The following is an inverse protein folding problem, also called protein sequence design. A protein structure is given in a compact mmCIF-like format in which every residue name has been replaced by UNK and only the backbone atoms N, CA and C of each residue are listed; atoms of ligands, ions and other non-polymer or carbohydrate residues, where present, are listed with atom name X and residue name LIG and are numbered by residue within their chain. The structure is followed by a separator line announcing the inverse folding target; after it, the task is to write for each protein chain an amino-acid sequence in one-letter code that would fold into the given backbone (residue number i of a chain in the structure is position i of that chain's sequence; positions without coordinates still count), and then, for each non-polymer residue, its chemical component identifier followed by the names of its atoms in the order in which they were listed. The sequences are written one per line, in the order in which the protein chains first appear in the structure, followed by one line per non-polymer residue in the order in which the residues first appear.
data_IF_641582343588
#
_entry.id   IF_641582343588
#
_cell.length_a   1.000
_cell.length_b   1.000
_cell.length_c   1.000
_cell.angle_alpha   90.00
_cell.angle_beta   90.00
_cell.angle_gamma   90.00
#
_symmetry.space_group_name_H-M   'P 1'
#
loop_
_entity.id
_entity.type
_entity.pdbx_description
1 polymer ?
#
# COMPACT_ATOMS: atom_id res chain seq x y z
N UNK A 1 7.63 3.69 12.80
CA UNK A 1 8.67 3.45 11.82
C UNK A 1 10.41 4.33 11.99
N UNK A 2 11.05 3.65 11.41
CA UNK A 2 12.68 4.30 11.24
C UNK A 2 12.91 5.09 10.40
N UNK A 3 12.43 4.34 8.64
CA UNK A 3 12.84 5.35 7.69
C UNK A 3 11.49 4.81 6.55
N UNK A 4 10.61 5.38 6.10
CA UNK A 4 9.61 5.76 4.88
C UNK A 4 10.27 5.00 3.84
N UNK A 5 11.24 5.27 3.10
CA UNK A 5 11.67 4.65 1.67
C UNK A 5 11.80 3.44 2.41
N UNK A 6 12.17 2.72 3.39
CA UNK A 6 12.34 1.35 3.52
C UNK A 6 10.62 1.06 3.43
N UNK A 7 9.93 1.48 3.83
CA UNK A 7 8.94 0.90 3.94
C UNK A 7 8.08 0.69 3.10
N UNK A 8 8.48 2.11 2.10
CA UNK A 8 7.95 2.46 0.15
C UNK A 8 8.72 1.07 -0.45
N UNK A 9 9.78 0.93 -0.27
CA UNK A 9 10.79 -0.57 -1.04
C UNK A 9 9.73 -1.61 -1.13
N UNK A 10 9.41 -1.94 0.89
CA UNK A 10 8.56 -3.16 1.24
C UNK A 10 7.59 -3.34 0.63
N UNK A 11 6.56 -1.96 0.58
CA UNK A 11 5.23 -2.07 -0.11
C UNK A 11 5.55 -1.94 -1.53
N UNK A 12 6.48 -2.04 -2.18
CA UNK A 12 6.63 -2.37 -3.73
C UNK A 12 6.58 -3.78 -4.16
N UNK A 13 6.98 -4.46 -3.10
CA UNK A 13 7.33 -5.85 -3.06
C UNK A 13 5.99 -6.71 -2.74
N UNK A 14 5.05 -6.03 -1.84
CA UNK A 14 3.93 -6.61 -1.33
C UNK A 14 3.29 -6.53 -2.13
N UNK A 15 3.02 -5.41 -2.94
CA UNK A 15 2.22 -4.87 -4.50
C UNK A 15 1.90 -6.02 -5.05
N UNK A 16 3.65 -5.73 -5.68
CA UNK A 16 3.33 -6.87 -6.86
C UNK A 16 3.36 -8.65 -6.14
N UNK A 17 3.17 -9.14 -5.19
CA UNK A 17 3.07 -9.98 -5.10
C UNK A 17 1.47 -10.64 -4.87
N UNK A 18 0.69 -9.29 -4.69
CA UNK A 18 -0.94 -9.67 -4.88
C UNK A 18 -1.37 -10.56 -5.72
N UNK A 19 -0.49 -10.29 -6.74
CA UNK A 19 -1.06 -11.25 -8.18
C UNK A 19 -1.15 -12.54 -7.73
N UNK A 20 -0.01 -13.01 -7.42
CA UNK A 20 0.53 -14.38 -6.92
C UNK A 20 -0.43 -15.36 -6.02
N UNK A 21 -1.01 -14.27 -5.19
CA UNK A 21 -1.75 -14.44 -3.76
C UNK A 21 -3.27 -15.05 -4.18
N UNK A 22 -3.30 -16.62 -3.89
CA UNK A 22 -4.61 -17.51 -4.19
C UNK A 22 -5.47 -17.98 -3.14
N UNK A 23 -4.44 -18.50 -1.85
CA UNK A 23 -4.75 -19.13 -1.41
C UNK A 23 -5.37 -17.45 0.40
N UNK A 24 -6.82 -17.87 1.23
CA UNK A 24 -7.04 -16.83 2.24
C UNK A 24 -5.78 -16.35 2.93
N UNK A 25 -5.13 -17.46 3.36
CA UNK A 25 -3.98 -17.19 4.37
C UNK A 25 -2.75 -16.13 3.67
N UNK A 26 -2.67 -16.96 2.32
CA UNK A 26 -1.42 -15.24 1.88
C UNK A 26 -2.15 -14.02 1.66
N UNK A 27 -3.53 -13.98 1.35
CA UNK A 27 -3.96 -12.75 0.98
C UNK A 27 -4.10 -12.12 2.45
N UNK A 28 -4.52 -13.30 3.58
CA UNK A 28 -4.51 -12.03 4.57
C UNK A 28 -3.34 -11.76 5.44
N UNK A 29 -2.24 -12.29 4.73
CA UNK A 29 -0.64 -12.31 5.11
C UNK A 29 -0.40 -11.11 4.72
N UNK A 30 -0.34 -10.74 3.29
CA UNK A 30 0.26 -9.97 2.33
C UNK A 30 -0.74 -8.68 3.24
N UNK A 31 -2.22 -8.33 3.43
CA UNK A 31 -2.79 -7.10 3.54
C UNK A 31 -2.41 -7.13 5.11
N UNK A 32 -2.09 -7.92 5.81
CA UNK A 32 -1.87 -7.58 7.06
C UNK A 32 -0.36 -6.59 7.20
N UNK A 33 0.54 -6.96 6.08
CA UNK A 33 2.14 -6.59 6.09
C UNK A 33 1.52 -5.25 5.72
N UNK A 34 1.16 -4.94 4.65
CA UNK A 34 0.71 -3.41 4.14
C UNK A 34 -0.07 -2.88 5.00
N UNK A 35 -1.32 -3.24 5.99
CA UNK A 35 -1.70 -2.52 6.67
C UNK A 35 -0.71 -1.47 8.10
N UNK A 36 0.22 -2.47 8.09
CA UNK A 36 1.30 -2.63 9.21
C UNK A 36 1.86 -1.27 8.67
N UNK A 37 2.40 -1.32 7.62
CA UNK A 37 3.85 -0.32 6.71
C UNK A 37 2.84 1.18 6.40
N UNK A 38 1.87 0.91 6.13
CA UNK A 38 0.72 1.88 5.64
C UNK A 38 0.18 2.84 6.52
N UNK A 39 -0.51 2.15 7.96
CA UNK A 39 -0.21 2.79 9.68
C UNK A 39 0.84 3.25 10.14
N UNK A 40 1.44 2.66 9.77
CA UNK A 40 3.34 3.52 10.00
C UNK A 40 3.65 4.74 9.55
N UNK A 41 3.18 4.80 7.94
CA UNK A 41 3.69 6.14 7.25
C UNK A 41 2.48 7.25 7.53
N UNK A 42 0.93 6.69 7.80
CA UNK A 42 -0.14 7.37 8.08
C UNK A 42 0.43 8.10 9.64
N UNK A 43 0.66 7.31 10.22
CA UNK A 43 0.96 8.14 11.86
C UNK A 43 2.69 8.35 11.64
N UNK A 44 3.24 8.67 10.95
CA UNK A 44 4.70 9.08 10.86
C UNK A 44 4.47 10.50 11.45
N UNK A 45 5.45 11.71 11.96
CA UNK A 45 5.76 12.54 11.94
C UNK A 45 5.04 13.70 10.57
N UNK A 46 5.04 14.68 10.64
CA UNK A 46 4.66 15.36 9.22
C UNK A 46 6.28 15.57 8.38
N UNK A 47 7.08 15.92 8.97
CA UNK A 47 8.40 16.17 9.04
C UNK A 47 8.99 15.56 7.97
N UNK A 48 8.51 13.72 8.13
CA UNK A 48 9.06 13.04 7.44
C UNK A 48 8.09 11.86 6.57
N UNK A 49 6.70 12.28 6.98
CA UNK A 49 5.55 12.25 6.13
C UNK A 49 4.82 13.14 5.52
N UNK A 50 4.36 13.93 4.48
CA UNK A 50 3.50 15.07 4.50
C UNK A 50 1.98 14.42 4.45
N UNK A 51 1.10 15.14 4.30
CA UNK A 51 -0.21 14.69 4.14
C UNK A 51 -0.78 14.17 3.19
N UNK A 52 -0.24 14.61 1.98
CA UNK A 52 -0.32 14.06 0.61
C UNK A 52 0.22 12.71 0.48
N UNK A 53 1.19 12.57 1.41
CA UNK A 53 1.95 10.92 1.21
C UNK A 53 1.28 10.23 2.10
N UNK A 54 0.53 10.64 3.62
CA UNK A 54 -0.19 9.64 4.36
C UNK A 54 -1.65 9.61 3.34
N UNK A 55 -2.21 10.44 2.40
CA UNK A 55 -3.32 9.91 1.68
C UNK A 55 -2.94 9.08 0.68
N UNK A 56 -1.72 9.00 0.31
CA UNK A 56 -1.04 8.17 -0.36
C UNK A 56 -1.44 6.69 0.22
N UNK A 57 -0.38 6.84 1.42
CA UNK A 57 -0.40 4.82 1.99
C UNK A 57 -1.84 4.55 2.65
N UNK A 58 -2.78 5.49 3.07
CA UNK A 58 -4.26 5.20 2.65
C UNK A 58 -5.16 4.55 1.42
N UNK A 59 -4.62 4.99 0.25
CA UNK A 59 -5.01 4.34 -1.50
C UNK A 59 -4.28 3.17 -1.54
N UNK A 60 -2.92 3.51 -0.93
CA UNK A 60 -2.31 2.07 -1.00
C UNK A 60 -3.24 0.70 -0.27
N UNK A 61 -3.66 1.02 0.70
CA UNK A 61 -4.14 -0.28 1.54
C UNK A 61 -5.53 -0.48 1.25
N UNK A 62 -6.29 0.64 0.79
CA UNK A 62 -7.63 0.53 -0.09
C UNK A 62 -7.52 -0.07 -1.43
N UNK A 63 -6.66 -0.33 -2.20
CA UNK A 63 -6.56 -0.58 -2.89
C UNK A 63 -5.69 -1.88 -3.42
N UNK A 64 -4.99 -2.09 -1.90
CA UNK A 64 -4.63 -3.33 -1.60
C UNK A 64 -6.11 -4.60 -1.13
N UNK A 65 -6.61 -4.02 -0.10
CA UNK A 65 -7.41 -4.64 0.30
C UNK A 65 -8.95 -5.07 -1.31
N UNK A 66 -8.80 -4.09 -1.72
CA UNK A 66 -9.74 -4.49 -3.12
C UNK A 66 -9.24 -5.78 -3.95
N UNK A 67 -7.78 -5.39 -4.51
CA UNK A 67 -7.14 -6.58 -4.85
C UNK A 67 -7.32 -7.96 -4.34
N UNK A 68 -7.35 -7.77 -3.22
CA UNK A 68 -6.95 -8.86 -2.44
C UNK A 68 -8.84 -9.67 -2.67
N UNK A 69 -9.59 -8.98 -2.42
CA UNK A 69 -11.05 -9.50 -2.15
C UNK A 69 -11.42 -9.02 -1.01
N UNK A 70 -10.87 -8.23 0.31
CA UNK A 70 -11.11 -7.69 1.44
C UNK A 70 -11.98 -6.68 1.17
N UNK A 71 -12.47 -6.26 0.26
CA UNK A 71 -12.93 -4.78 0.27
C UNK A 71 -13.56 -4.49 -1.43
N UNK A 72 -14.73 -3.51 -0.91
CA UNK A 72 -15.39 -3.64 -3.01
C UNK A 72 -14.31 -3.25 -4.09
N UNK A 73 -14.58 -3.42 -4.91
CA UNK A 73 -14.03 -3.08 -5.77
C UNK A 73 -14.33 -2.13 -6.76
N UNK A 74 -15.64 -1.70 -6.68
CA UNK A 74 -16.27 -0.79 -7.36
C UNK A 74 -16.39 -0.99 -8.61
N UNK A 75 -16.79 -2.38 -9.01
CA UNK A 75 -16.62 -3.27 -10.72
C UNK A 75 -15.34 -3.13 -11.27
N UNK A 76 -14.13 -2.82 -10.55
CA UNK A 76 -12.76 -3.06 -11.11
C UNK A 76 -12.60 -4.06 -11.03
N UNK A 77 -11.33 -4.59 -11.89
CA UNK A 77 -10.19 -5.81 -11.79
C UNK A 77 -9.66 -5.76 -10.58
N UNK A 78 -8.89 -6.86 -10.05
CA UNK A 78 -8.41 -7.21 -9.22
C UNK A 78 -6.69 -6.36 -9.53
N UNK A 79 -6.30 -6.71 -10.67
CA UNK A 79 -5.50 -6.22 -11.81
C UNK A 79 -5.27 -4.24 -11.68
N UNK A 80 -6.03 -3.78 -12.05
CA UNK A 80 -6.99 -2.35 -11.90
C UNK A 80 -6.11 -1.65 -10.56
N UNK A 81 -6.73 -2.62 -9.39
CA UNK A 81 -6.54 -2.09 -8.53
C UNK A 81 -5.06 -2.35 -7.82
N UNK A 82 -4.30 -3.51 -8.24
CA UNK A 82 -3.18 -3.82 -8.11
C UNK A 82 -2.21 -2.19 -8.89
N UNK A 83 -2.61 -2.02 -10.20
CA UNK A 83 -1.90 -1.12 -10.97
C UNK A 83 -2.15 0.61 -10.07
N UNK A 84 -3.11 0.22 -9.44
CA UNK A 84 -3.44 1.81 -8.76
C UNK A 84 -3.06 2.06 -7.47
N UNK A 85 -2.75 0.65 -7.13
CA UNK A 85 -1.72 0.47 -5.59
C UNK A 85 -0.06 1.06 -5.86
N UNK A 86 0.33 0.89 -6.88
CA UNK A 86 1.54 1.10 -7.21
C UNK A 86 1.68 2.78 -7.85
N UNK A 87 0.63 3.00 -8.63
CA UNK A 87 0.24 4.53 -8.96
C UNK A 87 0.27 5.37 -7.70
N UNK A 88 0.03 4.78 -6.45
CA UNK A 88 -0.51 5.62 -5.36
C UNK A 88 1.07 5.70 -4.21
N UNK A 89 1.59 4.11 -4.47
CA UNK A 89 3.09 4.18 -4.37
C UNK A 89 3.83 4.77 -4.69
N UNK A 90 4.30 4.79 -6.66
CA UNK A 90 5.10 5.72 -6.68
C UNK A 90 4.61 7.13 -6.53
N UNK A 91 3.57 8.13 -6.64
CA UNK A 91 3.30 9.15 -5.64
C UNK A 91 3.89 9.35 -3.89
N UNK A 92 3.72 8.44 -3.60
CA UNK A 92 4.07 8.57 -1.56
C UNK A 92 5.71 8.82 -2.40
N UNK A 93 6.54 7.70 -2.64
CA UNK A 93 8.11 8.14 -2.89
C UNK A 93 8.31 9.53 -3.66
N UNK A 94 7.80 9.76 -4.67
CA UNK A 94 7.90 11.20 -4.89
C UNK A 94 7.91 12.23 -4.04
N UNK A 95 7.06 12.41 -2.81
CA UNK A 95 6.83 12.86 -1.82
C UNK A 95 7.73 12.58 -0.38
N UNK A 96 8.35 11.66 -0.44
CA UNK A 96 9.26 11.71 0.75
C UNK A 96 10.33 12.37 0.59
N UNK A 97 11.41 13.10 1.82
CA UNK A 97 11.98 13.82 1.61
C UNK A 97 13.29 13.03 0.83
N UNK A 98 14.51 13.74 0.68
CA UNK A 98 15.82 13.53 -0.15
C UNK A 98 16.25 12.54 1.27
#
# INVERSE_FOLDING_TARGET
MNDPKVAAAALSELIDELKNAHALVERAALFSAICLLCDDLSNADDDLVNGYAKEKAGQIRWHSAAALGFDITNGHSAEDHRVWALGALSSLEGSLPD
#
